data_IF_686088347709
#
_entry.id   IF_686088347709
#
_cell.length_a   1.000
_cell.length_b   1.000
_cell.length_c   1.000
_cell.angle_alpha   90.00
_cell.angle_beta   90.00
_cell.angle_gamma   90.00
#
_symmetry.space_group_name_H-M   'P 1'
#
loop_
_entity.id
_entity.type
_entity.pdbx_description
1 polymer ?
#
# COMPACT_ATOMS: atom_id res chain seq x y z
N UNK A 1 -22.85 -29.27 16.03
CA UNK A 1 -22.09 -29.02 14.48
C UNK A 1 -22.44 -27.76 14.24
N UNK A 2 -21.45 -26.80 13.95
CA UNK A 2 -21.22 -25.41 13.73
C UNK A 2 -22.31 -25.35 12.34
N UNK A 3 -23.12 -25.19 12.14
CA UNK A 3 -23.68 -24.39 10.40
C UNK A 3 -22.88 -23.70 10.44
N UNK A 4 -21.75 -23.71 9.08
CA UNK A 4 -21.46 -22.40 9.10
C UNK A 4 -22.33 -21.55 7.67
N UNK A 5 -22.86 -20.48 8.38
CA UNK A 5 -23.69 -19.82 7.79
C UNK A 5 -22.75 -19.49 6.44
N UNK A 6 -23.36 -20.03 5.61
CA UNK A 6 -22.92 -19.82 4.34
C UNK A 6 -23.43 -18.67 3.93
N UNK A 7 -22.96 -17.48 3.12
CA UNK A 7 -23.10 -16.19 2.67
C UNK A 7 -24.22 -17.14 1.58
N UNK A 8 -25.48 -15.53 1.37
CA UNK A 8 -26.26 -16.40 0.72
C UNK A 8 -25.97 -16.13 -0.64
N UNK A 9 -24.81 -15.42 -1.35
CA UNK A 9 -24.21 -15.46 -2.75
C UNK A 9 -23.59 -16.30 -3.24
N UNK A 10 -23.64 -16.78 -4.40
CA UNK A 10 -22.72 -17.46 -4.97
C UNK A 10 -21.39 -17.01 -5.56
N UNK A 11 -20.64 -18.16 -5.27
CA UNK A 11 -18.94 -17.80 -5.30
C UNK A 11 -18.55 -16.89 -6.47
N UNK A 12 -19.50 -16.96 -7.47
CA UNK A 12 -19.16 -16.26 -8.88
C UNK A 12 -19.12 -14.75 -8.53
N UNK A 13 -20.12 -14.38 -8.05
CA UNK A 13 -20.74 -12.96 -7.11
C UNK A 13 -19.99 -12.36 -6.43
N UNK A 14 -19.44 -13.47 -5.18
CA UNK A 14 -18.22 -12.70 -4.41
C UNK A 14 -17.19 -12.52 -5.13
N UNK A 15 -16.85 -13.64 -5.84
CA UNK A 15 -14.91 -12.51 -6.57
C UNK A 15 -15.78 -11.47 -7.64
N UNK A 16 -16.91 -11.57 -8.33
CA UNK A 16 -17.05 -10.35 -9.39
C UNK A 16 -17.04 -8.98 -8.32
N UNK A 17 -17.88 -8.99 -7.32
CA UNK A 17 -17.79 -7.67 -6.16
C UNK A 17 -16.24 -7.51 -5.56
N UNK A 18 -15.81 -8.52 -5.75
CA UNK A 18 -14.53 -8.47 -4.90
C UNK A 18 -13.27 -7.57 -6.23
N UNK A 19 -13.78 -8.27 -7.29
CA UNK A 19 -12.67 -6.85 -8.46
C UNK A 19 -13.07 -6.26 -8.14
N UNK A 20 -14.36 -5.75 -8.39
CA UNK A 20 -14.82 -4.20 -8.65
C UNK A 20 -14.77 -3.10 -7.99
N UNK A 21 -14.82 -3.92 -6.22
CA UNK A 21 -14.55 -3.26 -5.45
C UNK A 21 -12.61 -2.30 -5.08
N UNK A 22 -12.47 -4.01 -5.94
CA UNK A 22 -10.97 -3.39 -5.96
C UNK A 22 -10.49 -3.26 -7.24
N UNK A 23 -10.98 -2.52 -8.17
CA UNK A 23 -10.75 -1.90 -9.29
C UNK A 23 -11.22 -0.38 -8.75
N UNK A 24 -11.84 -0.23 -7.94
CA UNK A 24 -12.47 1.46 -7.01
C UNK A 24 -11.09 1.62 -6.62
N UNK A 25 -10.80 1.09 -5.59
CA UNK A 25 -9.70 1.20 -4.71
C UNK A 25 -8.65 1.55 -5.65
N UNK A 26 -8.05 0.77 -6.19
CA UNK A 26 -7.03 1.41 -7.17
C UNK A 26 -7.06 2.46 -8.18
N UNK A 27 -7.99 2.86 -8.49
CA UNK A 27 -8.09 4.06 -9.07
C UNK A 27 -8.22 5.20 -7.78
N UNK A 28 -8.66 5.02 -7.52
CA UNK A 28 -8.34 6.00 -5.66
C UNK A 28 -6.98 6.41 -5.43
N UNK A 29 -5.95 5.37 -5.54
CA UNK A 29 -4.57 5.21 -5.49
C UNK A 29 -4.13 5.91 -6.45
N UNK A 30 -4.61 5.52 -7.67
CA UNK A 30 -3.70 5.91 -8.81
C UNK A 30 -4.09 7.48 -8.91
N UNK A 31 -4.74 7.77 -8.43
CA UNK A 31 -5.74 9.11 -8.37
C UNK A 31 -4.39 9.90 -7.44
N UNK A 32 -4.21 9.29 -6.50
CA UNK A 32 -3.44 10.51 -5.35
C UNK A 32 -1.79 10.46 -5.88
N UNK A 33 -1.46 9.61 -6.87
CA UNK A 33 0.06 8.93 -7.02
C UNK A 33 0.67 10.35 -7.49
N UNK A 34 1.76 11.29 -7.85
CA UNK A 34 2.33 12.11 -8.22
C UNK A 34 2.88 11.24 -9.33
N UNK A 35 2.50 12.22 -10.81
CA UNK A 35 2.75 11.39 -12.07
C UNK A 35 4.31 10.75 -12.15
N UNK A 36 5.22 11.93 -11.93
CA UNK A 36 6.80 11.26 -11.43
C UNK A 36 6.81 10.00 -10.73
N UNK A 37 6.15 9.69 -9.89
CA UNK A 37 6.53 8.44 -8.86
C UNK A 37 5.91 7.29 -10.24
N UNK A 38 4.91 7.53 -10.32
CA UNK A 38 4.54 6.64 -11.72
C UNK A 38 5.30 6.38 -12.63
N UNK A 39 6.08 7.15 -13.05
CA UNK A 39 6.99 7.06 -14.21
C UNK A 39 8.42 6.44 -13.52
N UNK A 40 8.39 6.62 -12.37
CA UNK A 40 9.73 6.21 -11.78
C UNK A 40 10.10 4.24 -11.53
N UNK A 41 8.59 4.37 -11.45
CA UNK A 41 8.10 2.79 -10.69
C UNK A 41 7.87 1.67 -11.71
N UNK A 42 7.71 2.76 -13.00
CA UNK A 42 7.46 2.16 -14.93
C UNK A 42 9.04 1.94 -15.50
N UNK A 43 10.47 2.87 -14.29
CA UNK A 43 11.29 2.58 -14.76
C UNK A 43 12.52 2.38 -13.90
N UNK A 44 12.05 0.81 -13.43
CA UNK A 44 13.39 0.60 -11.95
C UNK A 44 14.26 0.85 -12.08
N UNK A 45 15.49 0.98 -11.18
CA UNK A 45 17.31 0.78 -11.15
C UNK A 45 17.34 -0.10 -12.25
N UNK A 46 18.38 -0.04 -12.70
CA UNK A 46 18.76 -1.17 -13.90
C UNK A 46 19.59 -2.26 -12.47
N UNK A 47 19.23 -3.03 -11.52
CA UNK A 47 19.84 -4.25 -10.80
C UNK A 47 20.01 -5.27 -11.39
N UNK A 48 21.52 -5.74 -11.25
CA UNK A 48 21.71 -6.97 -11.62
C UNK A 48 21.76 -8.24 -11.06
N UNK A 49 21.82 -8.19 -9.78
CA UNK A 49 21.73 -8.88 -8.74
C UNK A 49 20.12 -8.36 -7.04
N UNK A 50 19.15 -9.29 -7.44
CA UNK A 50 18.36 -9.39 -6.04
C UNK A 50 19.00 -9.25 -4.73
N UNK A 51 19.67 -9.63 -5.02
CA UNK A 51 20.49 -9.07 -3.36
C UNK A 51 21.40 -8.09 -2.90
N UNK A 52 21.63 -7.16 -4.28
CA UNK A 52 22.52 -6.14 -3.91
C UNK A 52 21.24 -5.02 -4.61
N UNK A 53 20.07 -5.59 -4.91
CA UNK A 53 19.37 -4.36 -5.27
C UNK A 53 18.36 -4.29 -3.44
N UNK A 54 18.32 -5.10 -2.64
CA UNK A 54 17.76 -5.04 -1.44
C UNK A 54 18.74 -4.59 -0.50
N UNK A 55 19.97 -4.63 -0.70
CA UNK A 55 21.15 -4.30 0.21
C UNK A 55 21.29 -2.85 0.07
N UNK A 56 21.32 -2.43 -1.21
CA UNK A 56 20.83 -0.70 -1.86
C UNK A 56 19.83 0.15 -1.29
N UNK A 57 18.61 -0.63 -1.54
CA UNK A 57 17.64 -0.26 -1.25
C UNK A 57 17.01 0.08 0.20
N UNK A 58 17.79 -0.97 1.16
CA UNK A 58 18.09 -0.93 2.56
C UNK A 58 18.82 0.37 2.75
N UNK A 59 20.18 0.75 2.70
CA UNK A 59 20.99 1.27 2.27
C UNK A 59 20.67 2.65 2.21
N UNK A 60 19.79 2.86 0.84
CA UNK A 60 19.25 4.13 1.22
C UNK A 60 18.00 4.69 1.86
N UNK A 61 17.47 3.50 2.30
CA UNK A 61 16.15 4.14 3.84
C UNK A 61 17.15 4.47 4.82
N UNK A 62 18.13 3.78 4.85
CA UNK A 62 18.63 4.28 6.34
C UNK A 62 19.70 5.48 6.12
N UNK A 63 20.06 5.70 5.19
CA UNK A 63 20.85 6.99 5.10
C UNK A 63 19.57 8.08 5.65
N UNK A 64 18.36 7.75 5.14
CA UNK A 64 17.55 9.36 4.92
C UNK A 64 17.14 9.64 6.70
N UNK A 65 17.85 10.70 7.38
CA UNK A 65 17.82 11.13 8.44
C UNK A 65 16.39 11.91 8.69
N UNK A 66 15.42 11.18 8.53
CA UNK A 66 13.86 11.28 8.94
C UNK A 66 13.23 11.02 9.93
N UNK A 67 13.12 12.36 10.84
CA UNK A 67 12.37 12.00 12.20
C UNK A 67 10.98 10.87 12.27
N UNK A 68 11.43 9.97 13.05
CA UNK A 68 10.22 9.16 12.91
C UNK A 68 9.57 8.41 12.32
N UNK A 69 10.49 8.45 10.88
CA UNK A 69 10.16 7.81 9.38
C UNK A 69 10.29 6.54 9.96
N UNK A 70 11.08 5.56 10.20
CA UNK A 70 11.23 4.11 10.63
C UNK A 70 9.62 3.78 11.32
N UNK A 71 9.34 4.63 12.65
CA UNK A 71 8.05 4.12 13.27
C UNK A 71 7.06 4.40 12.43
N UNK A 72 6.99 5.13 12.11
CA UNK A 72 5.59 5.44 10.60
C UNK A 72 5.49 4.45 9.81
N UNK A 73 7.13 3.80 9.22
CA UNK A 73 7.25 2.72 8.43
C UNK A 73 6.55 1.49 8.80
N UNK A 74 7.13 1.16 9.95
CA UNK A 74 6.62 0.12 10.82
C UNK A 74 5.10 -0.31 11.31
N UNK A 75 4.99 1.17 11.93
CA UNK A 75 3.04 1.62 11.66
C UNK A 75 2.38 0.88 10.49
N UNK A 76 2.55 1.57 9.80
CA UNK A 76 2.01 1.62 8.21
C UNK A 76 1.31 0.30 7.36
N UNK A 77 3.63 -0.18 7.64
CA UNK A 77 3.34 -1.81 7.38
C UNK A 77 2.64 -2.80 7.89
N UNK A 78 2.55 -2.45 9.58
CA UNK A 78 1.90 -3.30 10.42
C UNK A 78 0.07 -2.97 10.09
N UNK A 79 -0.38 -1.95 9.75
CA UNK A 79 -1.79 -1.37 9.51
C UNK A 79 -1.73 -2.02 8.15
N UNK A 80 -1.42 -1.72 6.94
CA UNK A 80 -1.82 -2.69 5.81
C UNK A 80 -1.61 -4.01 5.96
N UNK A 81 -0.52 -5.10 6.43
CA UNK A 81 0.07 -6.24 6.94
C UNK A 81 -1.38 -6.48 8.00
N UNK A 82 -1.98 -6.01 8.44
CA UNK A 82 -3.02 -6.18 9.50
C UNK A 82 -4.74 -6.26 8.38
N UNK A 83 -4.51 -5.66 7.58
CA UNK A 83 -5.54 -5.27 6.36
C UNK A 83 -4.95 -6.52 5.08
N UNK A 84 -4.41 -6.99 5.35
CA UNK A 84 -3.74 -8.30 4.17
C UNK A 84 -5.36 -8.92 3.60
N UNK A 85 -5.43 -7.58 2.17
CA UNK A 85 -6.41 -7.93 0.96
C UNK A 85 -6.44 -8.72 0.55
N UNK A 86 -7.42 -10.62 0.52
CA UNK A 86 -7.00 -11.76 0.03
C UNK A 86 -8.17 -11.90 -0.35
N UNK A 87 -8.57 -12.26 -2.05
CA UNK A 87 -9.57 -12.95 -2.39
C UNK A 87 -10.55 -14.35 -1.24
N UNK A 88 -11.70 -14.04 -1.42
CA UNK A 88 -12.46 -15.14 -1.33
C UNK A 88 -12.09 -16.49 -0.46
N UNK A 89 -10.54 -16.99 -1.87
CA UNK A 89 -10.08 -18.30 -1.73
C UNK A 89 -8.57 -18.15 -1.78
N UNK A 90 -8.26 -17.40 -1.04
CA UNK A 90 -6.92 -17.13 -0.79
C UNK A 90 -6.47 -18.48 0.14
N UNK A 91 -5.89 -19.21 -0.13
CA UNK A 91 -5.78 -20.25 0.60
C UNK A 91 -4.77 -20.54 2.11
N UNK A 92 -4.47 -18.54 2.40
CA UNK A 92 -4.25 -18.45 3.69
C UNK A 92 -5.73 -17.64 4.35
N UNK A 93 -6.24 -18.08 5.52
CA UNK A 93 -7.14 -17.90 6.36
C UNK A 93 -7.06 -16.66 6.88
N UNK A 94 -6.36 -15.48 6.30
CA UNK A 94 -5.91 -14.22 7.09
C UNK A 94 -7.15 -12.86 6.45
N UNK A 95 -8.47 -13.77 6.02
CA UNK A 95 -9.61 -12.58 5.76
C UNK A 95 -10.28 -12.82 6.83
N UNK A 96 -9.89 -11.35 7.70
CA UNK A 96 -10.86 -11.37 9.32
C UNK A 96 -11.29 -9.83 9.11
N UNK A 97 -10.82 -9.03 8.00
CA UNK A 97 -11.86 -7.82 7.52
C UNK A 97 -12.04 -7.22 6.22
N UNK A 98 -12.94 -7.06 6.29
CA UNK A 98 -13.17 -5.78 5.16
C UNK A 98 -12.36 -4.44 5.25
N UNK A 99 -12.19 -3.60 4.20
CA UNK A 99 -11.69 -2.59 4.26
C UNK A 99 -12.38 -1.71 5.08
N UNK A 100 -13.68 -1.71 5.74
CA UNK A 100 -14.36 -0.99 6.33
C UNK A 100 -13.99 -1.32 7.73
N UNK A 101 -13.77 -2.55 8.10
CA UNK A 101 -13.23 -2.65 9.44
C UNK A 101 -11.79 -2.25 9.81
N UNK A 102 -11.15 -1.77 9.35
CA UNK A 102 -10.09 -0.92 9.38
C UNK A 102 -9.97 0.25 10.27
N UNK A 103 -8.94 0.22 11.26
CA UNK A 103 -8.86 1.59 11.93
C UNK A 103 -8.16 2.08 11.22
N UNK A 104 -8.02 3.84 11.08
CA UNK A 104 -7.66 4.93 10.26
C UNK A 104 -6.13 4.57 10.79
N UNK A 105 -5.27 4.68 9.26
CA UNK A 105 -4.14 4.63 9.03
C UNK A 105 -3.40 5.14 9.97
N UNK A 106 -1.75 5.08 10.54
CA UNK A 106 -0.94 6.04 11.35
C UNK A 106 -0.83 7.40 10.35
N UNK A 107 -0.60 8.21 11.33
CA UNK A 107 -0.45 9.70 10.96
C UNK A 107 0.71 10.03 10.31
N UNK A 108 0.67 10.35 9.29
CA UNK A 108 2.00 10.86 8.34
C UNK A 108 2.85 11.82 9.04
N UNK A 109 4.08 11.57 8.63
CA UNK A 109 5.65 12.70 9.65
C UNK A 109 5.22 14.16 9.08
N UNK A 110 5.47 15.04 9.57
CA UNK A 110 4.77 16.47 8.60
C UNK A 110 6.35 16.57 7.68
N UNK A 111 7.02 16.26 7.53
CA UNK A 111 8.49 16.60 7.21
C UNK A 111 8.55 15.48 5.65
N UNK A 112 7.89 14.12 5.92
CA UNK A 112 7.90 12.91 5.31
C UNK A 112 7.58 13.04 3.37
N UNK A 113 6.37 14.26 3.81
CA UNK A 113 5.66 14.53 2.15
C UNK A 113 6.66 15.09 1.32
N UNK A 114 7.31 15.92 2.50
CA UNK A 114 8.17 17.14 1.56
C UNK A 114 9.48 16.77 0.92
N UNK A 115 9.93 15.66 2.04
CA UNK A 115 11.34 14.96 1.99
C UNK A 115 11.19 14.01 0.89
N UNK A 116 9.91 13.30 0.50
CA UNK A 116 9.67 12.28 -0.49
C UNK A 116 9.61 12.90 -2.05
N UNK A 117 9.19 14.17 -2.00
CA UNK A 117 9.01 15.00 -3.15
C UNK A 117 10.13 15.87 -3.49
N UNK A 118 11.26 15.73 -2.61
CA UNK A 118 12.61 16.45 -3.15
C UNK A 118 13.11 15.17 -3.22
N UNK A 119 13.35 13.86 -2.97
CA UNK A 119 13.88 12.58 -3.17
C UNK A 119 13.38 12.14 -4.63
N UNK A 120 12.13 12.37 -4.89
CA UNK A 120 11.52 11.72 -6.31
C UNK A 120 12.23 12.41 -7.37
N UNK A 121 12.95 13.38 -7.53
CA UNK A 121 13.87 14.13 -8.20
C UNK A 121 14.90 13.61 -8.42
N UNK A 122 15.40 12.78 -7.78
CA UNK A 122 16.93 12.11 -7.88
C UNK A 122 17.05 11.06 -9.29
N UNK A 123 17.93 10.98 -9.85
CA UNK A 123 18.04 10.27 -11.04
C UNK A 123 18.74 8.60 -10.14
N UNK A 124 19.11 8.81 -8.92
CA UNK A 124 19.57 7.44 -8.06
C UNK A 124 18.55 6.60 -7.72
N UNK A 125 18.86 5.12 -7.04
CA UNK A 125 17.67 4.58 -6.02
C UNK A 125 17.09 5.13 -5.27
N UNK A 126 17.70 6.64 -4.72
CA UNK A 126 16.66 7.32 -3.86
C UNK A 126 15.42 7.85 -4.60
N UNK A 127 14.89 8.12 -6.02
CA UNK A 127 13.99 9.20 -6.46
C UNK A 127 13.15 7.51 -6.67
N UNK A 128 13.80 6.38 -6.61
CA UNK A 128 12.64 4.86 -6.73
C UNK A 128 12.38 4.27 -5.39
N UNK A 129 12.91 4.86 -4.47
CA UNK A 129 12.59 4.49 -3.00
C UNK A 129 11.39 5.35 -2.65
N UNK A 130 11.85 7.01 -3.24
CA UNK A 130 10.58 7.57 -3.09
C UNK A 130 9.68 7.39 -3.43
N UNK A 131 9.54 6.70 -4.53
CA UNK A 131 8.16 6.48 -5.83
C UNK A 131 7.65 5.44 -4.77
N UNK A 132 8.45 4.38 -4.51
CA UNK A 132 7.46 2.90 -3.58
C UNK A 132 6.99 3.72 -2.43
N UNK A 133 7.46 4.36 -1.31
CA UNK A 133 7.17 5.09 -0.54
C UNK A 133 5.55 5.78 -0.51
N UNK A 134 5.65 6.54 -1.75
CA UNK A 134 4.65 7.11 -2.40
C UNK A 134 3.67 6.74 -2.58
N UNK A 135 3.39 5.55 -3.32
CA UNK A 135 2.64 4.30 -3.76
C UNK A 135 2.24 3.67 -2.54
N UNK A 136 3.08 3.54 -1.56
CA UNK A 136 2.45 2.91 -0.17
C UNK A 136 1.15 3.99 0.49
N UNK A 137 1.70 5.21 0.61
CA UNK A 137 1.57 6.29 1.29
C UNK A 137 -0.31 6.63 0.42
N UNK A 138 -0.14 6.68 -0.94
CA UNK A 138 -1.39 6.70 -1.47
C UNK A 138 -2.66 5.62 -1.62
N UNK A 139 -1.57 4.42 -1.21
CA UNK A 139 -2.41 3.48 -0.93
C UNK A 139 -3.17 3.14 0.20
N UNK A 140 -2.83 3.41 1.39
CA UNK A 140 -3.43 3.18 2.74
C UNK A 140 -3.93 4.86 2.66
N UNK A 141 -4.39 6.58 1.62
CA UNK A 141 -4.87 7.45 2.01
C UNK A 141 -6.23 6.61 1.22
N UNK A 142 -6.08 5.74 0.00
CA UNK A 142 -7.06 5.22 -0.89
C UNK A 142 -8.19 4.08 -0.15
N UNK A 143 -6.92 3.63 0.54
CA UNK A 143 -7.93 2.70 1.24
C UNK A 143 -8.70 3.12 2.71
N UNK A 144 -8.46 4.44 3.16
CA UNK A 144 -9.16 4.57 4.40
C UNK A 144 -9.65 6.33 3.42
N UNK A 145 -9.92 6.77 2.38
CA UNK A 145 -11.25 7.32 1.55
C UNK A 145 -12.42 6.16 1.28
N UNK A 146 -11.47 4.67 0.91
CA UNK A 146 -12.49 3.82 0.28
C UNK A 146 -13.91 3.38 1.77
N UNK A 147 -12.96 3.02 2.70
CA UNK A 147 -13.64 2.86 3.95
C UNK A 147 -14.56 4.28 4.48
N UNK A 148 -14.40 5.32 3.97
CA UNK A 148 -15.17 6.37 4.29
C UNK A 148 -16.57 6.23 3.39
N UNK A 149 -16.50 6.19 2.28
CA UNK A 149 -17.18 5.62 1.04
C UNK A 149 -18.38 4.85 1.51
N UNK A 150 -17.97 3.69 2.59
CA UNK A 150 -19.01 2.27 2.33
C UNK A 150 -19.98 2.96 3.25
N UNK A 151 -21.70 2.50 2.97
CA UNK A 151 -22.32 2.89 3.97
C UNK A 151 -22.37 1.69 5.18
N UNK A 152 -22.25 2.68 6.41
CA UNK A 152 -22.24 1.76 7.69
C UNK A 152 -23.26 1.09 7.94
#
# INVERSE_FOLDING_TARGET
MSKKLQSPWSLSLQTAIWRREWGKLYALVEAELPAEASERLAHPPAFANPEEARFDLETVLLSWALPDFVAYMEALSTWLGAGVFQEPHSPHPWLLRWPGDLKPPPAEPPALWSELHLRLRQPNPEGFVAAALLQLMATARGVARYRESLPQ
#
